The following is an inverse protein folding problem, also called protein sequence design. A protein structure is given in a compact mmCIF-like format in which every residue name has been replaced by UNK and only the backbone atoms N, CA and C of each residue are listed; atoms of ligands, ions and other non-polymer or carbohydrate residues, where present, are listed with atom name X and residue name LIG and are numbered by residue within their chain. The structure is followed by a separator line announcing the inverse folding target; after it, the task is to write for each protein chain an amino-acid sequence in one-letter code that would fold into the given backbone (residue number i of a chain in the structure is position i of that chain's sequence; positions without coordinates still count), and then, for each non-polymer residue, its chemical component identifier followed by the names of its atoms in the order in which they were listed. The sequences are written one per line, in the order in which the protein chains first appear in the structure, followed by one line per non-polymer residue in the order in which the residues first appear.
data_IF_415110321608
#
_entry.id   IF_415110321608
#
_cell.length_a   1.000
_cell.length_b   1.000
_cell.length_c   1.000
_cell.angle_alpha   90.00
_cell.angle_beta   90.00
_cell.angle_gamma   90.00
#
_symmetry.space_group_name_H-M   'P 1'
#
loop_
_entity.id
_entity.type
_entity.pdbx_description
1 polymer ?
#
# COMPACT_ATOMS: atom_id res chain seq x y z
N UNK A 1 -0.80 9.94 14.49
CA UNK A 1 0.61 8.75 13.85
C UNK A 1 0.17 8.47 12.57
N UNK A 2 0.71 8.79 11.35
CA UNK A 2 0.20 8.03 10.53
C UNK A 2 -0.12 6.83 10.56
N UNK A 3 -1.21 6.29 9.27
CA UNK A 3 -2.25 4.94 9.11
C UNK A 3 -1.18 4.35 8.27
N UNK A 4 -0.77 2.89 8.54
CA UNK A 4 -0.08 2.33 7.77
C UNK A 4 -0.85 0.65 7.47
N UNK A 5 -0.43 0.50 6.09
CA UNK A 5 -0.79 -0.95 5.64
C UNK A 5 0.29 -1.71 5.61
N UNK A 6 0.52 -3.07 6.22
CA UNK A 6 1.33 -3.65 5.81
C UNK A 6 1.72 -5.09 4.86
N UNK A 7 1.76 -5.03 4.19
CA UNK A 7 2.28 -6.19 3.11
C UNK A 7 3.09 -7.37 2.88
N UNK A 8 2.77 -8.48 3.68
CA UNK A 8 3.64 -9.64 4.17
C UNK A 8 3.56 -10.74 2.94
N UNK A 9 4.81 -11.34 2.71
CA UNK A 9 5.08 -12.24 1.70
C UNK A 9 5.64 -13.62 2.68
N UNK A 10 4.16 -14.72 2.64
CA UNK A 10 4.59 -15.90 3.50
C UNK A 10 4.60 -17.23 2.72
N UNK A 11 5.64 -18.13 3.85
CA UNK A 11 5.29 -19.61 2.69
C UNK A 11 6.63 -19.61 1.82
N UNK A 12 7.88 -18.58 1.32
CA UNK A 12 8.64 -18.51 0.65
C UNK A 12 10.37 -18.68 1.75
N UNK A 13 10.07 -18.65 3.78
CA UNK A 13 11.38 -18.39 4.08
C UNK A 13 12.10 -19.90 3.59
N UNK A 14 10.95 -20.94 4.08
CA UNK A 14 11.59 -22.53 4.24
C UNK A 14 12.01 -22.58 3.11
N UNK A 15 11.71 -22.41 2.06
CA UNK A 15 12.26 -22.32 0.20
C UNK A 15 13.73 -21.68 -0.02
N UNK A 16 13.58 -20.74 0.48
CA UNK A 16 14.46 -20.00 0.35
C UNK A 16 15.57 -20.42 1.08
N UNK A 17 15.02 -20.38 2.74
CA UNK A 17 16.57 -20.94 3.85
C UNK A 17 17.22 -22.00 2.87
N UNK A 18 16.93 -23.20 2.29
CA UNK A 18 17.66 -24.46 2.04
C UNK A 18 18.39 -24.14 0.86
N UNK A 19 17.85 -23.22 0.04
CA UNK A 19 18.76 -23.07 -1.79
C UNK A 19 20.16 -21.87 -1.57
N UNK A 20 20.91 -22.52 -1.21
CA UNK A 20 21.91 -21.52 -1.01
C UNK A 20 22.55 -20.59 -2.56
N UNK A 21 22.21 -21.45 -3.95
CA UNK A 21 22.67 -21.09 -5.23
C UNK A 21 21.51 -19.76 -5.46
N UNK A 22 20.30 -19.96 -5.24
CA UNK A 22 18.78 -19.33 -5.54
C UNK A 22 18.71 -18.30 -5.08
N UNK A 23 19.03 -18.00 -3.57
CA UNK A 23 18.22 -17.20 -2.80
C UNK A 23 18.72 -15.79 -3.03
N UNK A 24 19.54 -14.86 -3.70
CA UNK A 24 19.97 -13.87 -4.19
C UNK A 24 18.97 -13.59 -5.13
N UNK A 25 18.87 -14.70 -6.19
CA UNK A 25 18.08 -14.00 -7.57
C UNK A 25 16.81 -14.27 -7.10
N UNK A 26 15.96 -15.08 -5.87
CA UNK A 26 14.50 -15.19 -5.52
C UNK A 26 14.37 -14.31 -4.95
N UNK A 27 15.19 -13.36 -3.74
CA UNK A 27 14.96 -12.61 -3.03
C UNK A 27 14.94 -11.35 -4.06
N UNK A 28 15.55 -11.13 -4.86
CA UNK A 28 15.34 -9.81 -6.10
C UNK A 28 14.75 -10.13 -6.90
N UNK A 29 14.03 -11.02 -7.26
CA UNK A 29 12.99 -11.10 -8.32
C UNK A 29 11.29 -10.70 -7.38
N UNK A 30 11.48 -11.05 -6.09
CA UNK A 30 10.31 -11.21 -4.92
C UNK A 30 10.31 -9.96 -4.89
N UNK A 31 11.71 -9.14 -4.34
CA UNK A 31 11.60 -7.89 -4.12
C UNK A 31 10.85 -7.06 -5.46
N UNK A 32 11.25 -7.25 -6.74
CA UNK A 32 11.06 -6.54 -7.92
C UNK A 32 9.15 -6.80 -7.83
N UNK A 33 8.83 -8.26 -7.86
CA UNK A 33 7.53 -8.60 -8.04
C UNK A 33 6.51 -7.81 -7.20
N UNK A 34 6.86 -7.56 -5.60
CA UNK A 34 6.54 -6.64 -4.38
C UNK A 34 6.33 -4.90 -4.89
N UNK A 35 7.87 -4.34 -5.38
CA UNK A 35 7.93 -3.30 -6.09
C UNK A 35 6.67 -2.98 -6.68
N UNK A 36 6.18 -3.91 -8.02
CA UNK A 36 5.64 -3.63 -8.68
C UNK A 36 4.30 -3.52 -8.56
N UNK A 37 3.26 -4.30 -7.63
CA UNK A 37 2.25 -4.63 -7.21
C UNK A 37 2.02 -3.93 -6.35
N UNK A 38 3.11 -3.07 -5.16
CA UNK A 38 2.77 -2.29 -4.54
C UNK A 38 2.69 -0.61 -5.20
N UNK A 39 3.38 -0.29 -6.50
CA UNK A 39 3.18 0.52 -7.09
C UNK A 39 1.68 0.53 -7.70
N UNK A 40 1.25 -0.27 -8.43
CA UNK A 40 0.16 -0.54 -9.03
C UNK A 40 -1.03 -0.03 -7.20
N UNK A 41 -1.11 -0.51 -6.74
CA UNK A 41 -1.51 -0.31 -5.59
C UNK A 41 -1.82 0.94 -5.08
N UNK A 42 -0.46 1.60 -4.97
CA UNK A 42 -0.28 3.19 -4.89
C UNK A 42 -0.93 4.28 -5.57
N UNK A 43 -0.78 3.56 -6.87
CA UNK A 43 -1.47 4.42 -8.30
C UNK A 43 -3.05 4.61 -8.21
N UNK A 44 -3.69 3.18 -7.60
CA UNK A 44 -5.37 2.72 -7.89
C UNK A 44 -5.44 3.71 -5.97
N UNK A 45 -4.73 3.94 -5.58
CA UNK A 45 -5.18 4.49 -4.19
C UNK A 45 -5.22 6.21 -5.06
N UNK A 46 -4.13 6.64 -5.13
CA UNK A 46 -4.19 8.38 -5.61
C UNK A 46 -5.23 8.46 -6.92
N UNK A 47 -5.63 7.27 -6.96
CA UNK A 47 -6.68 7.74 -8.38
C UNK A 47 -8.32 7.37 -7.41
N UNK A 48 -8.37 7.18 -6.46
CA UNK A 48 -9.04 7.01 -5.56
C UNK A 48 -9.14 8.14 -4.66
N UNK A 49 -8.41 8.78 -4.28
CA UNK A 49 -8.26 10.17 -3.06
C UNK A 49 -9.33 10.75 -3.81
N UNK A 50 -9.68 11.69 -2.75
CA UNK A 50 -10.68 12.94 -2.88
C UNK A 50 -9.08 13.86 -3.32
N UNK A 51 -9.70 14.67 -4.05
CA UNK A 51 -8.99 15.83 -5.15
C UNK A 51 -9.35 17.14 -4.33
N UNK A 52 -9.88 17.50 -2.99
CA UNK A 52 -10.08 18.71 -2.28
C UNK A 52 -8.40 19.82 -2.32
N UNK A 53 -7.65 19.40 -1.51
CA UNK A 53 -6.35 19.58 -2.09
C UNK A 53 -5.57 19.07 -2.80
N UNK A 54 -5.31 17.88 -3.01
CA UNK A 54 -4.43 17.00 -3.43
C UNK A 54 -3.58 16.60 -2.32
N UNK A 55 -3.37 17.06 -1.45
CA UNK A 55 -2.34 16.86 -0.12
C UNK A 55 -2.13 15.82 0.41
N UNK A 56 -3.47 15.00 0.51
CA UNK A 56 -3.42 13.70 0.70
C UNK A 56 -3.00 12.50 -0.72
N UNK A 57 -3.35 12.65 -1.97
CA UNK A 57 -2.80 12.16 -3.11
C UNK A 57 -1.44 11.98 -3.18
N UNK A 58 -0.70 13.34 -3.24
CA UNK A 58 0.62 13.22 -3.18
C UNK A 58 1.20 13.33 -1.63
N UNK A 59 1.05 13.02 -0.99
CA UNK A 59 1.43 12.56 0.27
C UNK A 59 1.96 11.16 0.40
N UNK A 60 0.53 9.72 -0.16
CA UNK A 60 0.50 8.51 -0.64
C UNK A 60 2.34 8.26 -0.81
N UNK A 61 2.96 7.17 0.09
CA UNK A 61 4.08 6.56 -0.66
C UNK A 61 4.31 5.05 -0.36
N UNK A 62 4.61 4.54 -0.71
CA UNK A 62 5.31 2.74 -0.47
C UNK A 62 6.65 2.83 -0.60
N UNK A 63 7.30 2.15 0.25
CA UNK A 63 8.59 1.21 0.27
C UNK A 63 8.53 0.03 1.13
N UNK A 64 10.07 -0.47 1.34
CA UNK A 64 10.37 -1.87 2.10
C UNK A 64 10.01 -1.43 3.44
N UNK A 65 9.59 -2.67 4.19
CA UNK A 65 9.89 -1.70 5.69
C UNK A 65 10.97 -3.59 6.05
N UNK A 66 11.08 -4.91 5.21
CA UNK A 66 11.94 -5.81 4.99
C UNK A 66 12.38 -6.58 4.07
N UNK A 67 12.73 -7.55 3.75
CA UNK A 67 12.71 -8.61 3.08
C UNK A 67 11.69 -9.01 2.20
N UNK A 68 10.74 -9.16 3.10
CA UNK A 68 9.77 -9.58 2.50
C UNK A 68 8.39 -8.98 2.88
N UNK A 69 8.43 -7.67 3.42
CA UNK A 69 7.51 -6.67 4.17
C UNK A 69 7.64 -5.31 3.31
N UNK A 70 6.43 -4.75 2.66
CA UNK A 70 6.38 -3.43 1.63
C UNK A 70 4.82 -3.10 2.95
N UNK A 71 4.85 -1.50 2.77
CA UNK A 71 4.00 -0.68 3.20
C UNK A 71 4.15 0.15 2.37
N UNK A 72 2.26 0.33 2.79
CA UNK A 72 1.61 1.17 1.75
C UNK A 72 1.58 2.89 3.19
N UNK A 73 1.38 4.02 3.36
CA UNK A 73 1.03 4.94 4.02
C UNK A 73 0.68 6.32 3.36
N UNK A 74 -0.19 7.19 4.35
CA UNK A 74 -0.12 8.34 4.30
C UNK A 74 1.08 9.11 4.47
N UNK A 75 2.02 10.06 4.00
CA UNK A 75 2.97 10.26 3.88
C UNK A 75 2.65 12.12 4.81
N UNK A 76 1.48 12.35 5.16
CA UNK A 76 1.01 13.57 6.31
C UNK A 76 -0.33 13.12 6.99
N UNK A 77 0.12 13.56 8.34
CA UNK A 77 -1.13 12.61 9.58
C UNK A 77 -2.03 13.15 9.40
N UNK A 78 -2.43 14.48 8.27
CA UNK A 78 -3.41 15.26 8.39
C UNK A 78 -4.23 15.36 7.23
N UNK A 79 -3.97 14.52 6.40
CA UNK A 79 -3.81 14.66 4.54
C UNK A 79 -5.09 14.10 4.69
N UNK A 80 -5.58 13.19 5.24
CA UNK A 80 -7.22 12.74 5.22
C UNK A 80 -8.36 14.07 5.83
N UNK A 81 -7.51 14.30 6.70
CA UNK A 81 -8.73 15.52 7.52
C UNK A 81 -8.65 17.22 6.61
N UNK A 82 -7.77 17.18 5.76
CA UNK A 82 -7.91 18.01 4.60
C UNK A 82 -8.49 17.78 3.46
N UNK A 83 -8.36 16.97 3.24
CA UNK A 83 -9.32 16.28 1.83
C UNK A 83 -10.60 16.19 2.26
N UNK A 84 -10.98 15.13 3.02
CA UNK A 84 -12.19 15.23 3.51
C UNK A 84 -13.02 16.06 4.25
N UNK A 85 -12.37 17.31 4.99
CA UNK A 85 -13.15 18.63 5.45
C UNK A 85 -13.81 18.37 6.60
N UNK A 86 -13.07 18.24 7.24
CA UNK A 86 -13.50 18.02 8.56
C UNK A 86 -13.54 19.53 9.57
N UNK A 87 -14.34 20.27 9.26
CA UNK A 87 -14.99 21.02 9.76
C UNK A 87 -15.29 20.75 11.30
N UNK A 88 -14.60 21.13 12.27
CA UNK A 88 -14.75 20.92 13.80
C UNK A 88 -16.60 21.18 14.57
N UNK A 89 -17.39 21.74 13.40
CA UNK A 89 -18.14 22.08 13.67
C UNK A 89 -19.68 20.81 13.10
N UNK A 90 -19.22 20.03 12.08
CA UNK A 90 -20.81 19.28 12.10
C UNK A 90 -20.41 17.76 12.82
N UNK A 91 -21.14 17.55 13.85
CA UNK A 91 -21.50 16.23 14.62
C UNK A 91 -21.91 15.07 13.87
N UNK A 92 -22.21 15.34 12.18
CA UNK A 92 -22.69 14.15 11.40
C UNK A 92 -21.72 13.84 10.66
N UNK A 93 -20.94 12.65 11.21
CA UNK A 93 -20.51 11.64 10.68
C UNK A 93 -21.00 11.10 9.47
N UNK A 94 -20.47 12.08 7.89
CA UNK A 94 -21.47 11.43 7.14
C UNK A 94 -20.24 10.30 6.43
N UNK A 95 -19.99 9.31 7.24
CA UNK A 95 -19.41 8.64 7.18
C UNK A 95 -19.92 7.87 5.23
N UNK A 96 -18.94 7.95 4.55
CA UNK A 96 -18.75 7.59 3.32
C UNK A 96 -18.90 6.35 2.87
N UNK A 97 -20.10 5.35 2.86
CA UNK A 97 -19.65 3.87 3.59
C UNK A 97 -19.79 2.97 2.84
N UNK A 98 -18.84 3.30 1.07
CA UNK A 98 -18.43 2.53 -0.02
C UNK A 98 -17.38 3.13 -0.34
N UNK A 99 -16.11 3.17 0.80
CA UNK A 99 -14.98 3.44 0.75
C UNK A 99 -14.18 2.11 0.11
N UNK A 100 -14.00 1.66 -0.75
CA UNK A 100 -13.21 -0.20 -1.17
C UNK A 100 -11.78 0.49 -0.79
N UNK A 101 -11.22 -0.51 0.39
CA UNK A 101 -9.88 0.09 0.22
C UNK A 101 -8.86 -0.65 -1.46
N UNK A 102 -8.00 0.35 -1.61
CA UNK A 102 -7.46 0.27 -3.13
C UNK A 102 -6.85 -1.53 -3.29
N UNK A 103 -6.61 -1.94 -2.19
CA UNK A 103 -6.09 -3.35 -2.24
C UNK A 103 -6.83 -4.28 -2.80
N UNK A 104 -8.00 -4.29 -2.24
CA UNK A 104 -8.47 -4.98 -2.71
C UNK A 104 -9.46 -5.14 -4.28
N UNK A 105 -9.27 -3.95 -4.90
CA UNK A 105 -9.25 -3.93 -6.31
C UNK A 105 -8.23 -4.37 -7.28
N UNK A 106 -7.16 -4.51 -6.37
CA UNK A 106 -6.23 -4.75 -7.30
C UNK A 106 -5.61 -6.23 -6.91
N UNK A 107 -6.21 -7.01 -8.03
CA UNK A 107 -5.92 -8.64 -7.23
C UNK A 107 -4.37 -8.85 -8.12
N UNK A 108 -3.57 -9.36 -7.33
CA UNK A 108 -2.30 -9.86 -7.62
C UNK A 108 -2.63 -10.81 -9.15
N UNK A 109 -1.99 -10.31 -9.60
CA UNK A 109 -1.28 -10.96 -11.03
C UNK A 109 -0.81 -12.40 -10.78
N UNK A 110 -1.23 -13.35 -10.73
CA UNK A 110 -0.45 -14.76 -10.54
C UNK A 110 -0.23 -14.92 -11.78
N UNK A 111 1.64 -14.56 -12.40
CA UNK A 111 2.11 -15.72 -13.44
C UNK A 111 2.02 -16.69 -13.04
N UNK A 112 1.96 -17.51 -14.02
CA UNK A 112 1.89 -18.89 -14.28
C UNK A 112 3.80 -19.01 -14.61
N UNK A 113 4.52 -19.51 -13.88
CA UNK A 113 5.71 -20.18 -14.37
C UNK A 113 5.80 -21.31 -15.27
#
# INVERSE_FOLDING_TARGET
MAEMIKFEVTGFELTIENSNIQKEKVKKELKNAMKNYMERVLLKAKALCPVKTGALRDSLNVGPYSDFEWYLRDGVSYGAHQEFGFTSKDESFHQHPFVQPAFLSTKPTIVKL
#
